data_IF_482000225552
#
_entry.id   IF_482000225552
#
_cell.length_a   1.000
_cell.length_b   1.000
_cell.length_c   1.000
_cell.angle_alpha   90.00
_cell.angle_beta   90.00
_cell.angle_gamma   90.00
#
_symmetry.space_group_name_H-M   'P 1'
#
loop_
_entity.id
_entity.type
_entity.pdbx_description
1 polymer ?
#
# COMPACT_ATOMS: atom_id res chain seq x y z
N UNK A 1 -16.66 5.00 -25.21
CA UNK A 1 -16.32 3.94 -24.03
C UNK A 1 -15.99 4.37 -22.67
N UNK A 2 -16.39 3.57 -22.08
CA UNK A 2 -15.77 3.84 -20.37
C UNK A 2 -14.17 3.78 -20.34
N UNK A 3 -13.51 4.38 -20.07
CA UNK A 3 -12.32 4.86 -19.66
C UNK A 3 -11.65 3.57 -18.59
N UNK A 4 -10.88 3.25 -19.32
CA UNK A 4 -10.17 1.59 -18.65
C UNK A 4 -8.86 2.06 -18.67
N UNK A 5 -8.58 1.47 -16.67
CA UNK A 5 -7.29 1.93 -15.85
C UNK A 5 -6.62 0.41 -15.26
N UNK A 6 -5.43 0.66 -15.37
CA UNK A 6 -4.52 -0.27 -14.90
C UNK A 6 -4.50 0.01 -13.15
N UNK A 7 -4.87 -0.61 -12.71
CA UNK A 7 -3.65 -0.01 -11.09
C UNK A 7 -3.21 -1.38 -10.17
N UNK A 8 -2.73 -0.62 -9.40
CA UNK A 8 -2.15 -1.86 -8.68
C UNK A 8 -2.99 -2.10 -7.22
N UNK A 9 -3.27 -3.13 -7.00
CA UNK A 9 -4.04 -3.47 -5.72
C UNK A 9 -3.49 -4.28 -4.64
N UNK A 10 -2.85 -4.18 -3.56
CA UNK A 10 -2.30 -4.74 -2.77
C UNK A 10 -3.72 -4.96 -1.35
N UNK A 11 -4.87 -4.61 -1.66
CA UNK A 11 -5.56 -4.96 -0.40
C UNK A 11 -5.67 -3.89 0.71
N UNK A 12 -5.04 -3.07 0.72
CA UNK A 12 -4.51 -2.07 1.50
C UNK A 12 -5.27 -1.01 1.52
N UNK A 13 -5.02 -0.75 2.94
CA UNK A 13 -6.55 0.85 2.52
C UNK A 13 -6.64 1.98 1.24
N UNK A 14 -5.36 2.56 0.79
CA UNK A 14 -5.16 3.08 -0.04
C UNK A 14 -5.53 2.55 -1.95
N UNK A 15 -4.71 2.03 -1.82
CA UNK A 15 -5.16 0.66 -3.50
C UNK A 15 -6.75 0.45 -3.01
N UNK A 16 -7.17 0.39 -2.27
CA UNK A 16 -8.84 -0.52 -2.47
C UNK A 16 -9.14 0.85 -2.33
N UNK A 17 -9.28 2.28 -1.71
CA UNK A 17 -9.94 3.27 -2.24
C UNK A 17 -9.91 3.65 -3.53
N UNK A 18 -8.30 3.36 -3.91
CA UNK A 18 -8.53 3.92 -5.30
C UNK A 18 -9.35 3.08 -6.35
N UNK A 19 -9.22 1.59 -6.25
CA UNK A 19 -10.14 0.53 -7.06
C UNK A 19 -11.10 0.49 -6.80
N UNK A 20 -11.67 1.31 -5.55
CA UNK A 20 -13.38 1.62 -5.31
C UNK A 20 -13.97 2.52 -6.18
N UNK A 21 -13.35 4.14 -5.33
CA UNK A 21 -13.25 5.22 -6.53
C UNK A 21 -13.67 5.06 -7.97
N UNK A 22 -12.96 4.30 -7.99
CA UNK A 22 -12.55 4.45 -9.91
C UNK A 22 -13.78 4.10 -10.54
N UNK A 23 -14.21 2.37 -9.63
CA UNK A 23 -15.30 1.55 -10.01
C UNK A 23 -16.81 2.34 -9.66
N UNK A 24 -16.72 2.74 -8.71
CA UNK A 24 -17.78 3.20 -7.87
C UNK A 24 -18.21 4.84 -8.24
N UNK A 25 -17.32 6.22 -8.66
CA UNK A 25 -17.66 7.30 -8.76
C UNK A 25 -17.19 7.31 -10.41
N UNK A 26 -16.11 7.05 -10.27
CA UNK A 26 -15.53 8.04 -12.20
C UNK A 26 -16.11 6.75 -13.18
N UNK A 27 -16.80 5.79 -12.89
CA UNK A 27 -17.40 4.58 -13.31
C UNK A 27 -16.84 4.19 -14.54
N UNK A 28 -15.22 3.94 -14.33
CA UNK A 28 -14.33 3.59 -15.13
C UNK A 28 -13.77 1.63 -14.94
N UNK A 29 -13.67 1.40 -16.21
CA UNK A 29 -13.32 -0.26 -15.88
C UNK A 29 -11.84 -0.30 -15.20
N UNK A 30 -11.73 -1.27 -13.53
CA UNK A 30 -10.78 -1.47 -13.14
C UNK A 30 -9.96 -2.63 -14.12
N UNK A 31 -8.99 -2.60 -13.67
CA UNK A 31 -7.96 -3.63 -14.19
C UNK A 31 -6.84 -3.61 -13.25
N UNK A 32 -7.13 -4.85 -12.00
CA UNK A 32 -6.21 -4.63 -11.05
C UNK A 32 -5.10 -5.91 -11.13
N UNK A 33 -4.22 -5.10 -10.68
CA UNK A 33 -2.51 -5.70 -10.53
C UNK A 33 -2.26 -6.32 -9.13
N UNK A 34 -1.90 -7.43 -9.17
CA UNK A 34 -1.41 -7.77 -8.05
C UNK A 34 0.16 -8.67 -8.06
N UNK A 35 1.37 -8.23 -7.34
CA UNK A 35 2.41 -8.65 -7.48
C UNK A 35 2.85 -9.21 -6.35
N UNK A 36 2.84 -10.48 -6.08
CA UNK A 36 2.94 -11.56 -5.15
C UNK A 36 4.64 -11.62 -5.12
N UNK A 37 4.65 -11.49 -3.83
CA UNK A 37 6.23 -12.14 -3.01
C UNK A 37 6.03 -13.32 -2.39
N UNK A 38 6.29 -14.46 -2.37
CA UNK A 38 5.96 -15.78 -1.73
C UNK A 38 6.92 -15.65 -0.63
N UNK A 39 7.82 -14.54 -0.34
CA UNK A 39 8.62 -14.03 0.94
C UNK A 39 8.17 -13.56 1.61
N UNK A 40 6.97 -12.47 1.79
CA UNK A 40 6.56 -11.67 2.52
C UNK A 40 4.69 -12.53 3.11
N UNK A 41 5.16 -12.83 4.30
CA UNK A 41 4.24 -13.01 5.22
C UNK A 41 2.71 -12.75 5.17
N UNK A 42 2.63 -11.41 4.36
CA UNK A 42 1.33 -11.19 4.36
C UNK A 42 0.08 -10.54 3.10
N UNK A 43 0.87 -11.66 2.47
CA UNK A 43 0.43 -11.33 0.47
C UNK A 43 -0.84 -12.23 1.12
N UNK A 44 -1.30 -13.67 1.85
CA UNK A 44 -2.32 -14.28 1.64
C UNK A 44 -2.93 -13.35 2.25
N UNK A 45 -3.28 -12.46 3.30
CA UNK A 45 -3.99 -11.75 3.75
C UNK A 45 -4.41 -10.67 2.76
N UNK A 46 -3.56 -9.81 2.27
CA UNK A 46 -3.65 -8.84 0.84
C UNK A 46 -4.43 -9.68 0.12
N UNK A 47 -4.18 -10.85 0.16
CA UNK A 47 -5.40 -11.96 -1.35
C UNK A 47 -6.55 -11.63 -0.71
N UNK A 48 -6.94 -12.42 1.13
CA UNK A 48 -8.33 -12.62 1.62
C UNK A 48 -8.74 -11.21 1.88
N UNK A 49 -8.49 -9.91 1.83
CA UNK A 49 -9.10 -8.86 1.90
C UNK A 49 -9.67 -8.20 0.26
N UNK A 50 -8.57 -8.41 -0.34
CA UNK A 50 -9.50 -8.46 -1.97
C UNK A 50 -10.30 -9.09 -1.62
N UNK A 51 -10.58 -10.35 -1.87
CA UNK A 51 -11.77 -11.20 -1.81
C UNK A 51 -12.77 -10.80 -1.31
N UNK A 52 -12.68 -10.22 0.32
CA UNK A 52 -13.90 -9.66 1.52
C UNK A 52 -14.19 -8.40 0.67
N UNK A 53 -13.46 -7.21 0.21
CA UNK A 53 -14.14 -6.05 -0.65
C UNK A 53 -14.59 -6.25 -1.61
N UNK A 54 -14.42 -7.24 -2.80
CA UNK A 54 -15.30 -7.60 -3.61
C UNK A 54 -16.48 -8.08 -3.34
N UNK A 55 -16.41 -9.10 -2.81
CA UNK A 55 -17.67 -9.36 -2.03
C UNK A 55 -18.79 -8.80 -1.69
N UNK A 56 -18.32 -7.89 -0.36
CA UNK A 56 -18.90 -6.36 -0.25
C UNK A 56 -19.33 -5.65 -1.44
N UNK A 57 -18.26 -4.92 -2.30
CA UNK A 57 -19.03 -4.27 -3.33
C UNK A 57 -19.89 -4.82 -3.87
N UNK A 58 -19.95 -6.04 -4.44
CA UNK A 58 -20.75 -7.20 -5.11
C UNK A 58 -22.20 -6.79 -4.50
N UNK A 59 -22.33 -7.12 -2.72
CA UNK A 59 -23.39 -6.73 -2.61
C UNK A 59 -24.03 -5.12 -2.10
N UNK A 60 -23.00 -4.27 -2.11
CA UNK A 60 -23.62 -2.67 -2.31
C UNK A 60 -24.27 -2.27 -3.83
N UNK A 61 -23.35 -2.48 -4.93
CA UNK A 61 -23.22 -2.06 -6.38
C UNK A 61 -22.75 -3.49 -6.73
N UNK A 62 -23.67 -4.38 -7.64
CA UNK A 62 -23.07 -5.77 -8.43
C UNK A 62 -23.00 -4.64 -9.73
N UNK A 63 -23.26 -3.86 -10.63
CA UNK A 63 -22.52 -2.78 -11.52
C UNK A 63 -21.23 -2.76 -11.36
N UNK A 64 -21.02 -1.53 -10.24
CA UNK A 64 -19.40 -1.12 -10.15
C UNK A 64 -18.74 -2.42 -9.51
N UNK A 65 -18.82 -3.66 -9.29
CA UNK A 65 -18.23 -4.58 -9.15
C UNK A 65 -17.87 -5.49 -10.48
N UNK A 66 -18.91 -5.24 -11.23
CA UNK A 66 -18.97 -5.94 -12.77
C UNK A 66 -17.79 -4.92 -13.54
N UNK A 67 -17.35 -3.76 -13.06
CA UNK A 67 -16.33 -2.83 -13.77
C UNK A 67 -14.82 -3.06 -13.66
N UNK A 68 -14.89 -3.72 -12.16
CA UNK A 68 -13.53 -4.54 -11.72
C UNK A 68 -13.14 -6.29 -12.47
N UNK A 69 -12.45 -6.18 -13.16
CA UNK A 69 -11.71 -7.28 -13.90
C UNK A 69 -10.91 -8.24 -12.93
N UNK A 70 -10.90 -9.53 -13.24
CA UNK A 70 -10.15 -10.29 -12.67
C UNK A 70 -8.61 -10.04 -11.88
N UNK A 71 -8.69 -10.23 -10.73
CA UNK A 71 -7.03 -10.03 -10.14
C UNK A 71 -6.10 -10.17 -11.05
N UNK A 72 -5.10 -9.72 -11.76
CA UNK A 72 -3.76 -10.08 -12.94
C UNK A 72 -2.88 -10.33 -11.57
N UNK A 73 -2.25 -11.89 -11.23
CA UNK A 73 -1.71 -11.96 -10.28
C UNK A 73 -0.19 -12.38 -10.97
N UNK A 74 0.91 -11.35 -10.36
CA UNK A 74 1.98 -12.19 -11.47
C UNK A 74 3.39 -11.92 -9.75
N UNK A 75 3.78 -13.27 -9.80
CA UNK A 75 4.87 -13.28 -9.01
C UNK A 75 6.14 -12.21 -9.25
N UNK A 76 6.77 -11.99 -8.41
CA UNK A 76 7.85 -11.13 -8.30
C UNK A 76 8.98 -11.87 -9.32
N UNK A 77 9.29 -13.33 -9.04
CA UNK A 77 10.03 -14.16 -9.73
C UNK A 77 9.71 -14.31 -11.04
N UNK A 78 8.76 -14.18 -11.61
CA UNK A 78 8.09 -13.94 -12.89
C UNK A 78 8.45 -12.54 -13.59
N UNK A 79 8.91 -11.55 -12.76
CA UNK A 79 9.05 -10.19 -13.31
C UNK A 79 10.47 -10.36 -13.92
N UNK A 80 10.77 -9.77 -14.94
CA UNK A 80 11.93 -9.63 -16.29
C UNK A 80 13.18 -8.87 -15.15
N UNK A 81 14.13 -9.01 -15.32
CA UNK A 81 15.16 -7.82 -14.52
C UNK A 81 15.75 -7.36 -15.36
N UNK A 82 15.81 -5.97 -14.79
CA UNK A 82 16.37 -4.65 -15.25
C UNK A 82 17.27 -4.71 -14.55
N UNK A 83 18.73 -4.69 -15.20
CA UNK A 83 19.68 -4.07 -13.84
C UNK A 83 19.95 -2.40 -14.13
N UNK A 84 19.11 -1.35 -14.97
CA UNK A 84 19.17 -0.05 -15.08
C UNK A 84 18.21 0.27 -14.05
N UNK A 85 16.83 -0.11 -14.24
CA UNK A 85 15.87 0.06 -13.46
C UNK A 85 16.57 -0.17 -11.94
N UNK A 86 16.83 -1.46 -11.46
CA UNK A 86 17.61 -1.69 -10.02
C UNK A 86 18.64 -0.86 -9.80
N UNK A 87 19.64 -0.47 -10.63
CA UNK A 87 21.03 0.13 -10.65
C UNK A 87 20.14 1.83 -9.64
N UNK A 88 19.10 2.36 -10.62
CA UNK A 88 18.38 3.73 -9.96
C UNK A 88 17.72 3.17 -9.05
N UNK A 89 16.96 2.50 -8.60
CA UNK A 89 16.19 2.26 -7.32
C UNK A 89 17.09 2.33 -6.36
N UNK A 90 18.33 1.17 -6.30
CA UNK A 90 19.39 1.42 -5.15
C UNK A 90 20.18 2.77 -5.18
N UNK A 91 20.32 3.77 -6.30
CA UNK A 91 20.48 4.80 -5.70
C UNK A 91 19.75 5.80 -5.38
N UNK A 92 18.56 5.98 -5.44
CA UNK A 92 17.42 6.44 -4.55
C UNK A 92 17.40 5.86 -2.95
N UNK A 93 17.62 4.28 -2.84
CA UNK A 93 17.64 4.25 -1.78
C UNK A 93 18.50 4.50 -0.36
N UNK A 94 19.74 5.15 -1.49
CA UNK A 94 20.67 5.51 -0.80
C UNK A 94 20.93 7.00 -0.02
N UNK A 95 19.53 7.70 -0.68
CA UNK A 95 19.63 9.26 -0.55
C UNK A 95 18.09 9.02 0.59
N UNK A 96 17.34 8.34 0.73
CA UNK A 96 16.30 8.06 1.61
C UNK A 96 15.53 6.79 1.72
N UNK A 97 14.84 6.42 2.51
CA UNK A 97 14.09 5.37 2.78
C UNK A 97 12.74 5.42 1.62
N UNK A 98 13.05 4.41 0.95
CA UNK A 98 12.36 3.62 -0.35
C UNK A 98 11.92 2.42 -0.31
N UNK A 99 10.44 1.81 -0.63
CA UNK A 99 9.98 0.39 -0.08
C UNK A 99 10.80 -0.26 -1.07
N UNK A 100 10.83 -1.66 -0.73
CA UNK A 100 11.83 -2.46 -1.63
C UNK A 100 10.97 -2.52 -2.97
N UNK A 101 9.21 -2.87 -2.85
CA UNK A 101 8.49 -3.30 -3.77
C UNK A 101 8.97 -1.62 -4.91
N UNK A 102 9.10 -1.05 -4.69
CA UNK A 102 9.74 0.15 -5.82
C UNK A 102 10.51 -0.40 -7.09
N UNK A 103 11.56 -1.48 -6.47
CA UNK A 103 12.29 -1.76 -7.59
C UNK A 103 11.80 -3.12 -8.86
N UNK A 104 10.99 -3.64 -8.29
CA UNK A 104 10.12 -4.74 -9.30
C UNK A 104 8.77 -4.30 -9.61
N UNK A 105 8.01 -3.05 -9.17
CA UNK A 105 6.74 -2.44 -9.82
C UNK A 105 7.65 -1.93 -11.22
N UNK A 106 8.51 -0.96 -11.38
CA UNK A 106 9.12 -0.52 -12.12
C UNK A 106 9.51 -1.69 -13.16
N UNK A 107 10.34 -2.33 -12.90
CA UNK A 107 10.47 -3.41 -13.95
C UNK A 107 9.26 -4.33 -14.74
N UNK A 108 8.16 -4.62 -13.65
CA UNK A 108 7.04 -4.87 -13.57
C UNK A 108 6.27 -4.09 -14.86
N UNK A 109 6.01 -2.76 -15.04
CA UNK A 109 5.37 -2.18 -15.98
C UNK A 109 5.94 -1.84 -17.04
N UNK A 110 7.19 -2.01 -17.02
CA UNK A 110 7.76 -2.12 -18.46
C UNK A 110 7.75 -3.51 -19.16
N UNK A 111 7.78 -4.46 -18.26
CA UNK A 111 7.66 -5.61 -19.22
C UNK A 111 6.39 -6.17 -19.60
N UNK A 112 5.08 -5.47 -19.04
CA UNK A 112 4.38 -5.35 -19.62
C UNK A 112 3.48 -4.42 -20.75
N UNK A 113 4.61 -3.63 -20.70
CA UNK A 113 4.24 -2.32 -21.40
C UNK A 113 3.09 -1.34 -20.89
N UNK A 114 3.39 -1.34 -20.04
CA UNK A 114 2.36 -0.74 -18.87
C UNK A 114 2.99 1.05 -18.91
N UNK A 115 2.18 1.94 -19.05
CA UNK A 115 2.95 3.39 -19.07
C UNK A 115 2.54 4.39 -18.22
N UNK A 116 0.99 3.38 -17.68
CA UNK A 116 0.13 4.96 -16.99
C UNK A 116 -0.67 3.41 -15.48
N UNK A 117 0.30 2.82 -15.40
CA UNK A 117 -0.18 1.94 -14.06
C UNK A 117 -0.27 3.02 -12.90
N UNK A 118 -1.80 2.77 -12.63
CA UNK A 118 -2.00 3.86 -10.83
C UNK A 118 -1.59 3.19 -10.08
N UNK A 119 -0.41 4.23 -9.07
CA UNK A 119 0.15 3.48 -7.96
C UNK A 119 -0.31 4.75 -6.86
N UNK A 120 -0.82 3.92 -5.73
CA UNK A 120 -1.73 4.66 -4.71
C UNK A 120 -0.52 5.03 -3.48
N UNK A 121 0.45 6.40 -4.38
CA UNK A 121 0.85 7.04 -3.28
C UNK A 121 0.25 8.14 -2.52
N UNK A 122 0.22 8.73 -1.44
CA UNK A 122 -0.76 9.75 -1.03
C UNK A 122 0.54 10.50 -0.08
N UNK A 123 -0.59 11.61 0.36
CA UNK A 123 0.13 12.70 0.71
C UNK A 123 1.60 12.51 2.18
N UNK A 124 1.23 11.05 2.80
CA UNK A 124 1.97 11.10 4.39
C UNK A 124 2.72 9.96 3.51
N UNK A 125 2.81 9.53 2.55
CA UNK A 125 3.79 8.28 2.18
C UNK A 125 5.42 8.63 1.88
N UNK A 126 6.20 8.06 2.16
CA UNK A 126 7.65 8.23 2.57
C UNK A 126 8.08 8.57 0.99
N UNK A 127 7.19 7.87 0.17
CA UNK A 127 7.53 7.97 -1.15
C UNK A 127 7.17 9.01 -2.07
N UNK A 128 6.32 10.07 -1.51
CA UNK A 128 5.82 11.35 -2.00
C UNK A 128 7.35 12.19 -2.08
N UNK A 129 8.13 12.37 -1.36
CA UNK A 129 9.31 13.19 -1.05
C UNK A 129 9.99 12.91 -2.49
N UNK A 130 9.91 11.52 -3.11
CA UNK A 130 10.93 11.53 -4.51
C UNK A 130 10.05 12.21 -5.67
N UNK A 131 8.98 12.62 -5.48
CA UNK A 131 7.66 12.71 -6.37
C UNK A 131 7.33 14.13 -6.51
N UNK A 132 7.51 14.90 -5.59
CA UNK A 132 7.66 16.47 -4.93
C UNK A 132 8.59 17.12 -5.97
N UNK A 133 7.66 18.12 -6.92
CA UNK A 133 8.30 18.79 -7.81
C UNK A 133 8.72 17.98 -9.02
N UNK A 134 8.69 16.34 -9.15
CA UNK A 134 8.72 16.36 -10.38
C UNK A 134 7.97 15.30 -11.24
N UNK A 135 6.32 15.87 -10.74
CA UNK A 135 4.85 15.01 -11.12
C UNK A 135 4.70 16.54 -11.57
N UNK A 136 3.57 16.76 -12.87
CA UNK A 136 2.65 17.50 -13.47
C UNK A 136 0.92 16.63 -13.08
N UNK A 137 0.30 17.58 -12.77
CA UNK A 137 -1.26 17.46 -12.84
C UNK A 137 -1.57 16.87 -14.22
N UNK A 138 -2.64 16.11 -14.02
CA UNK A 138 -3.11 15.63 -15.69
C UNK A 138 -4.49 16.43 -15.55
N UNK A 139 -5.36 16.38 -16.83
CA UNK A 139 -6.45 16.66 -17.10
C UNK A 139 -7.73 16.29 -16.05
N UNK A 140 -7.11 14.85 -15.98
CA UNK A 140 -8.33 13.74 -14.80
C UNK A 140 -8.13 13.86 -13.71
N UNK A 141 -6.67 15.04 -12.93
CA UNK A 141 -6.61 15.09 -11.67
C UNK A 141 -5.94 14.84 -11.03
N UNK A 142 -5.09 13.61 -11.85
CA UNK A 142 -4.16 12.36 -11.35
C UNK A 142 -2.74 13.59 -11.53
N UNK A 143 -1.80 12.53 -10.84
CA UNK A 143 -0.53 13.14 -11.35
C UNK A 143 0.29 12.36 -11.94
N UNK A 144 1.16 12.68 -12.71
CA UNK A 144 1.88 11.69 -13.94
C UNK A 144 3.60 12.19 -13.59
N UNK A 145 4.64 11.29 -13.66
CA UNK A 145 5.76 12.04 -13.75
C UNK A 145 6.01 12.83 -14.98
N UNK A 146 6.74 13.75 -14.07
CA UNK A 146 7.18 14.72 -15.83
C UNK A 146 8.80 13.74 -16.36
N UNK A 147 8.59 13.55 -17.66
CA UNK A 147 9.74 12.56 -18.14
C UNK A 147 10.38 13.79 -18.45
N UNK A 148 10.40 14.91 -18.85
CA UNK A 148 11.85 15.92 -18.52
C UNK A 148 12.62 15.81 -17.81
N UNK A 149 12.35 15.99 -16.38
CA UNK A 149 13.47 15.41 -15.42
C UNK A 149 13.96 13.58 -15.86
N UNK A 150 15.48 14.32 -16.23
CA UNK A 150 16.73 13.44 -16.49
C UNK A 150 16.90 12.94 -15.14
N UNK A 151 16.56 12.35 -13.94
CA UNK A 151 16.92 11.74 -13.07
C UNK A 151 16.77 9.74 -12.44
N UNK A 152 16.81 9.31 -11.46
CA UNK A 152 17.43 8.20 -11.24
C UNK A 152 15.80 7.61 -10.78
N UNK A 153 15.16 9.11 -10.46
CA UNK A 153 13.49 8.66 -10.20
C UNK A 153 12.48 8.89 -11.19
N UNK A 154 12.94 8.34 -12.59
CA UNK A 154 12.28 7.92 -13.72
C UNK A 154 11.80 6.90 -13.34
N UNK A 155 12.57 5.76 -12.75
CA UNK A 155 11.55 5.12 -12.15
C UNK A 155 10.11 4.64 -11.38
N UNK A 156 9.68 5.80 -11.14
CA UNK A 156 8.16 6.41 -11.38
C UNK A 156 7.85 6.63 -13.06
N UNK A 157 8.83 6.62 -13.89
CA UNK A 157 7.91 7.58 -15.61
C UNK A 157 6.70 6.41 -15.91
N UNK A 158 6.39 4.97 -14.92
CA UNK A 158 5.68 4.09 -15.57
C UNK A 158 4.22 4.37 -14.71
N UNK A 159 3.81 5.28 -14.10
CA UNK A 159 2.90 5.19 -12.84
C UNK A 159 2.45 6.70 -12.98
N UNK A 160 1.03 6.62 -12.37
CA UNK A 160 0.05 7.59 -12.48
C UNK A 160 0.15 7.86 -10.93
N UNK A 161 -0.03 8.92 -10.50
CA UNK A 161 -0.26 8.90 -9.04
C UNK A 161 -2.03 10.01 -8.21
N UNK A 162 -2.77 9.34 -8.71
CA UNK A 162 -4.51 9.69 -8.61
C UNK A 162 -4.61 10.11 -7.08
N UNK A 163 -3.61 9.67 -6.23
CA UNK A 163 -3.71 10.04 -4.23
C UNK A 163 -2.93 10.92 -3.77
N UNK A 164 -2.50 11.36 -5.00
CA UNK A 164 -0.87 12.32 -4.41
C UNK A 164 -1.67 13.42 -3.50
N UNK A 165 -2.69 14.08 -3.03
CA UNK A 165 -2.72 14.76 -2.33
C UNK A 165 -4.06 14.89 -2.06
N UNK A 166 -4.64 13.37 -1.44
CA UNK A 166 -5.68 12.93 -0.48
C UNK A 166 -5.10 11.98 0.48
N UNK A 167 -5.76 12.73 2.08
CA UNK A 167 -5.53 11.85 2.98
C UNK A 167 -5.94 10.62 3.35
N UNK A 168 -6.14 10.01 4.42
CA UNK A 168 -6.33 8.37 4.39
C UNK A 168 -8.32 8.71 4.82
N UNK A 169 -7.90 9.82 5.74
CA UNK A 169 -9.07 10.66 6.35
C UNK A 169 -10.35 11.34 5.07
N UNK A 170 -9.55 12.08 3.92
CA UNK A 170 -10.49 11.89 3.41
C UNK A 170 -11.07 11.03 1.99
N UNK A 171 -10.24 9.98 2.56
CA UNK A 171 -10.31 8.92 1.48
C UNK A 171 -11.94 8.39 2.28
N UNK A 172 -11.85 8.20 3.61
CA UNK A 172 -13.12 7.47 4.39
C UNK A 172 -13.99 8.40 4.46
N UNK A 173 -14.10 10.09 4.51
CA UNK A 173 -15.23 10.78 4.13
C UNK A 173 -16.18 10.66 2.99
N UNK A 174 -15.26 10.66 1.84
CA UNK A 174 -15.36 10.13 0.49
C UNK A 174 -16.26 8.78 0.40
N UNK A 175 -15.22 7.89 1.02
CA UNK A 175 -15.90 6.88 0.62
C UNK A 175 -17.61 6.29 1.94
N UNK A 176 -17.77 6.93 2.82
CA UNK A 176 -19.44 7.44 3.75
C UNK A 176 -20.12 7.90 2.61
N UNK A 177 -19.33 8.71 1.92
CA UNK A 177 -20.11 9.91 0.77
C UNK A 177 -20.60 9.30 -0.39
N UNK A 178 -20.14 8.41 -0.47
CA UNK A 178 -20.52 7.61 -2.12
C UNK A 178 -20.75 6.02 -1.66
N UNK A 179 -20.60 5.50 -0.59
CA UNK A 179 -21.55 4.32 -0.09
C UNK A 179 -21.20 3.13 -0.11
N UNK A 180 -19.51 2.87 -0.38
CA UNK A 180 -18.27 1.94 -0.40
C UNK A 180 -17.72 2.02 0.98
N UNK A 181 -17.97 2.68 1.73
CA UNK A 181 -17.15 2.39 2.92
C UNK A 181 -16.81 1.08 3.85
N UNK A 182 -18.29 -0.03 3.62
CA UNK A 182 -18.15 -0.69 4.30
C UNK A 182 -17.63 -1.62 3.31
N UNK A 183 -17.49 -1.59 2.30
CA UNK A 183 -16.66 -2.59 1.70
C UNK A 183 -14.78 -2.04 1.50
N UNK A 184 -15.03 -1.41 1.61
CA UNK A 184 -13.48 0.08 2.30
C UNK A 184 -12.68 -0.44 3.38
N UNK A 185 -13.63 -0.52 4.40
CA UNK A 185 -12.98 -1.39 5.68
C UNK A 185 -12.63 -2.87 5.78
N UNK A 186 -13.02 -3.48 4.69
CA UNK A 186 -12.68 -4.52 4.51
C UNK A 186 -10.79 -5.08 4.38
N UNK A 187 -10.66 -4.09 3.92
CA UNK A 187 -9.29 -3.89 3.42
C UNK A 187 -8.24 -3.34 4.66
N UNK A 188 -6.92 -4.17 4.76
CA UNK A 188 -6.14 -4.56 5.15
C UNK A 188 -4.46 -4.06 5.28
N UNK A 189 -4.05 -4.22 6.64
CA UNK A 189 -2.79 -3.26 6.57
C UNK A 189 -1.75 -3.76 7.41
N UNK A 190 -2.06 -4.79 8.54
CA UNK A 190 -1.15 -5.09 9.31
C UNK A 190 -0.53 -6.86 9.16
N UNK A 191 0.86 -6.15 9.23
CA UNK A 191 1.83 -7.42 8.66
C UNK A 191 1.94 -8.94 10.01
N UNK A 192 1.21 -8.78 10.70
CA UNK A 192 1.74 -9.44 12.06
C UNK A 192 0.32 -9.67 12.94
N UNK A 193 -0.56 -9.93 12.57
CA UNK A 193 -1.99 -9.80 13.15
C UNK A 193 -1.85 -10.79 14.53
N UNK A 194 -2.75 -10.13 15.96
CA UNK A 194 -2.94 -11.18 17.09
C UNK A 194 -4.08 -11.46 16.94
N UNK A 195 -4.37 -13.01 16.93
CA UNK A 195 -5.63 -13.09 17.09
C UNK A 195 -6.70 -12.56 16.00
N UNK A 196 -6.11 -13.05 14.69
CA UNK A 196 -6.73 -12.29 13.44
C UNK A 196 -6.54 -10.63 13.07
N UNK A 197 -6.73 -10.02 14.27
CA UNK A 197 -6.77 -8.66 14.65
C UNK A 197 -5.58 -7.80 14.37
N UNK A 198 -5.65 -6.86 14.32
CA UNK A 198 -4.61 -5.72 13.63
C UNK A 198 -3.80 -5.97 15.50
N UNK A 199 -2.53 -5.76 15.30
CA UNK A 199 -1.45 -6.14 16.56
C UNK A 199 -1.46 -4.63 17.32
N UNK A 200 -1.36 -3.79 16.53
CA UNK A 200 -1.42 -2.63 17.25
C UNK A 200 0.79 -2.34 17.58
N UNK A 201 1.34 -3.18 16.88
CA UNK A 201 2.93 -2.59 17.03
C UNK A 201 3.69 -2.33 16.03
N UNK A 202 3.30 -3.48 15.03
CA UNK A 202 4.08 -2.90 13.25
C UNK A 202 3.84 -1.71 13.25
N UNK A 203 4.55 -1.41 11.73
CA UNK A 203 4.74 0.03 11.45
C UNK A 203 3.88 0.31 10.58
N UNK A 204 2.94 -0.30 9.72
CA UNK A 204 1.71 -0.33 9.14
C UNK A 204 0.29 0.38 10.60
N UNK A 205 0.07 -0.41 11.68
CA UNK A 205 -0.62 -0.70 12.80
C UNK A 205 -0.46 0.89 13.20
N UNK A 206 1.33 1.59 13.63
CA UNK A 206 1.64 2.78 14.22
C UNK A 206 1.19 3.58 12.66
N UNK A 207 1.41 3.80 11.39
CA UNK A 207 0.89 4.58 11.05
C UNK A 207 -0.41 4.85 10.15
N UNK A 208 -1.07 3.99 10.64
CA UNK A 208 -2.99 4.05 10.76
C UNK A 208 -3.31 4.82 11.91
N UNK A 209 -2.69 4.84 12.96
CA UNK A 209 -2.73 5.09 14.30
C UNK A 209 -2.56 6.84 13.79
N UNK A 210 -0.83 7.24 13.97
CA UNK A 210 -0.87 8.61 13.52
C UNK A 210 -1.28 8.96 12.39
N UNK A 211 -1.66 8.31 11.42
CA UNK A 211 -2.47 8.92 10.25
C UNK A 211 -4.31 9.31 10.67
N UNK A 212 -4.91 9.65 11.98
CA UNK A 212 -5.64 9.08 12.23
C UNK A 212 -7.29 8.34 11.96
N UNK A 213 -6.28 6.84 11.66
CA UNK A 213 -7.39 5.71 11.16
C UNK A 213 -7.15 5.22 12.26
N UNK A 214 -7.11 5.15 13.84
CA UNK A 214 -7.13 4.46 14.97
C UNK A 214 -8.50 3.60 15.42
N UNK A 215 -9.56 4.35 15.05
CA UNK A 215 -10.24 3.52 14.84
C UNK A 215 -10.62 2.12 14.54
N UNK A 216 -9.79 1.79 13.47
CA UNK A 216 -9.38 0.31 12.37
C UNK A 216 -8.95 -0.44 13.75
N UNK A 217 -8.26 -0.49 14.86
CA UNK A 217 -7.43 -1.15 16.00
C UNK A 217 -8.35 -1.52 17.15
N UNK A 218 -8.38 -2.77 17.37
CA UNK A 218 -9.69 -3.07 18.24
C UNK A 218 -8.60 -2.55 19.78
N UNK A 219 -9.82 -2.02 20.95
CA UNK A 219 -9.17 -1.96 22.35
C UNK A 219 -7.98 -2.85 22.82
N UNK A 220 -7.40 -3.37 22.60
CA UNK A 220 -6.36 -4.54 23.04
C UNK A 220 -5.03 -4.43 21.85
N UNK A 221 -5.43 -3.75 20.87
CA UNK A 221 -4.18 -3.64 19.98
C UNK A 221 -3.82 -1.88 20.44
N UNK A 222 -4.47 -1.07 20.78
CA UNK A 222 -4.60 0.27 20.77
C UNK A 222 -3.76 0.39 22.39
N UNK A 223 -4.27 -0.27 23.37
CA UNK A 223 -3.35 -0.93 24.44
C UNK A 223 -1.86 -1.41 24.52
N UNK A 224 -1.44 -2.25 23.46
CA UNK A 224 -0.22 -2.74 23.21
C UNK A 224 0.41 -1.68 22.79
N UNK A 225 -0.34 -0.60 21.44
CA UNK A 225 0.64 0.75 21.03
C UNK A 225 0.43 1.43 22.43
N UNK A 226 0.05 1.98 22.90
CA UNK A 226 0.06 2.55 24.19
C UNK A 226 1.47 2.39 25.39
N UNK A 227 1.50 1.25 25.71
CA UNK A 227 2.49 0.45 26.03
C UNK A 227 3.54 -0.32 25.53
N UNK A 228 3.31 -0.30 24.64
CA UNK A 228 5.05 -0.01 23.68
C UNK A 228 6.09 0.24 24.13
N UNK A 229 6.45 1.32 24.87
CA UNK A 229 7.41 1.96 25.41
C UNK A 229 7.97 1.41 26.92
N UNK A 230 6.96 1.35 27.14
CA UNK A 230 7.01 0.85 28.73
C UNK A 230 7.55 -0.46 28.81
N UNK A 231 6.87 -1.91 27.66
CA UNK A 231 7.32 -3.06 27.65
C UNK A 231 8.86 -3.01 27.11
N UNK A 232 9.60 -2.19 26.39
CA UNK A 232 10.86 -2.38 26.16
C UNK A 232 11.73 -2.28 27.50
N UNK A 233 10.86 -1.19 28.02
CA UNK A 233 12.03 -0.38 29.49
C UNK A 233 11.89 -2.41 30.54
N UNK A 234 10.17 -2.67 30.38
CA UNK A 234 10.54 -4.30 31.34
C UNK A 234 11.14 -5.36 30.40
N UNK A 235 11.63 -5.21 29.33
CA UNK A 235 12.34 -6.59 28.87
C UNK A 235 13.92 -6.17 29.30
N UNK A 236 14.34 -4.62 28.96
CA UNK A 236 15.63 -4.79 29.00
C UNK A 236 16.84 -5.30 30.48
N UNK A 237 16.06 -5.42 31.66
CA UNK A 237 16.54 -6.06 32.87
C UNK A 237 16.55 -7.65 32.35
N UNK A 238 15.05 -8.51 32.09
CA UNK A 238 15.41 -9.95 31.95
C UNK A 238 16.52 -10.26 30.98
N UNK A 239 17.10 -9.26 29.64
CA UNK A 239 17.97 -9.92 28.83
C UNK A 239 19.41 -9.79 29.45
N UNK A 240 19.55 -8.31 30.28
CA UNK A 240 20.60 -8.51 31.23
C UNK A 240 20.75 -9.60 32.67
N UNK A 241 19.47 -10.05 32.79
CA UNK A 241 19.77 -11.14 34.02
C UNK A 241 20.14 -12.53 33.07
N UNK A 242 19.79 -12.92 31.81
CA UNK A 242 20.10 -13.71 31.02
C UNK A 242 21.21 -13.87 30.69
N UNK A 243 22.10 -12.72 30.49
CA UNK A 243 23.41 -12.08 30.47
C UNK A 243 24.40 -12.41 31.45
N UNK A 244 23.75 -12.00 32.72
CA UNK A 244 24.70 -12.43 34.14
C UNK A 244 24.57 -13.78 34.50
N UNK A 245 23.87 -14.44 34.34
CA UNK A 245 23.52 -15.93 34.61
C UNK A 245 24.38 -16.79 33.82
N UNK A 246 24.53 -16.21 31.97
CA UNK A 246 25.21 -17.44 31.51
C UNK A 246 27.01 -16.84 31.54
N UNK A 247 27.63 -15.92 32.55
CA UNK A 247 28.50 -15.07 32.45
C UNK A 247 29.07 -16.06 34.14
N UNK A 248 28.28 -16.23 34.60
CA UNK A 248 28.03 -17.02 35.90
C UNK A 248 28.24 -18.45 36.14
N UNK A 249 27.92 -19.19 34.77
CA UNK A 249 27.86 -20.43 34.73
C UNK A 249 29.41 -20.72 33.68
N UNK A 250 30.42 -20.71 33.83
CA UNK A 250 31.44 -20.41 32.98
C UNK A 250 32.79 -20.24 33.76
#
# INVERSE_FOLDING_TARGET
MQPRIDVLWTGGWDSTYRVLSAAMVDQRTVVPHYIVDLGRGSSLRELQAISEVRAALNSIDPEAAARIEPLRITPVTEIVEDHELSAAYHRLTQQAHLGSQYDWLARYAKSEDLHHLELSVHVDDKAYHFLKGRVVATEEGSWTFDERVDTDEAIFRFFDFPLLEISKTQMKAEAERHGFIEALEKSWFCYSPIDQAPCGLCNPCRYTIEEGMEYRLPAKALRRHRTRHLRRVARAPRALWRRAARALSS
#
